data_IF_081166893927
#
_entry.id   IF_081166893927
#
_cell.length_a   1.000
_cell.length_b   1.000
_cell.length_c   1.000
_cell.angle_alpha   90.00
_cell.angle_beta   90.00
_cell.angle_gamma   90.00
#
_symmetry.space_group_name_H-M   'P 1'
#
loop_
_entity.id
_entity.type
_entity.pdbx_description
1 polymer ?
#
# COMPACT_ATOMS: atom_id res chain seq x y z
N UNK A 1 17.23 9.09 -5.37
CA UNK A 1 16.61 7.70 -6.38
C UNK A 1 16.17 6.83 -5.37
N UNK A 2 14.80 7.55 -4.52
CA UNK A 2 14.27 7.15 -3.96
C UNK A 2 12.59 7.17 -4.38
N UNK A 3 12.36 8.24 -5.41
CA UNK A 3 11.68 8.61 -6.15
C UNK A 3 10.42 7.78 -6.86
N UNK A 4 11.26 6.76 -7.41
CA UNK A 4 10.89 5.16 -7.64
C UNK A 4 9.69 4.33 -7.52
N UNK A 5 9.19 4.16 -6.27
CA UNK A 5 8.21 3.61 -6.16
C UNK A 5 6.80 4.48 -5.90
N UNK A 6 6.88 4.02 -7.42
CA UNK A 6 5.54 4.71 -7.77
C UNK A 6 4.45 3.99 -7.82
N UNK A 7 3.24 4.16 -6.69
CA UNK A 7 2.30 3.23 -6.38
C UNK A 7 1.32 3.32 -7.94
N UNK A 8 1.23 1.86 -8.21
CA UNK A 8 0.72 2.20 -9.88
C UNK A 8 -1.19 3.06 -9.57
N UNK A 9 -1.64 4.05 -10.56
CA UNK A 9 -2.74 3.79 -10.59
C UNK A 9 -4.28 2.85 -9.90
N UNK A 10 -4.23 1.75 -10.96
CA UNK A 10 -4.71 1.00 -10.71
C UNK A 10 -4.75 0.48 -9.09
N UNK A 11 -3.53 0.24 -8.45
CA UNK A 11 -3.70 -0.11 -6.68
C UNK A 11 -3.33 0.94 -5.99
N UNK A 12 -3.91 2.35 -6.50
CA UNK A 12 -4.18 3.46 -5.54
C UNK A 12 -5.53 3.41 -5.68
N UNK A 13 -6.79 2.93 -6.55
CA UNK A 13 -7.67 2.76 -6.71
C UNK A 13 -8.19 1.53 -6.37
N UNK A 14 -7.21 0.38 -5.86
CA UNK A 14 -7.83 -0.52 -5.08
C UNK A 14 -7.74 -0.56 -3.97
N UNK A 15 -6.39 0.22 -3.46
CA UNK A 15 -6.87 0.77 -2.11
C UNK A 15 -7.58 1.89 -1.71
N UNK A 16 -7.98 2.76 -2.26
CA UNK A 16 -8.99 3.84 -1.73
C UNK A 16 -10.24 2.65 -2.17
N UNK A 17 -10.52 2.34 -3.12
CA UNK A 17 -11.52 1.10 -2.86
C UNK A 17 -11.96 0.32 -1.71
N UNK A 18 -10.72 -0.22 -1.31
CA UNK A 18 -10.89 -1.22 -0.06
C UNK A 18 -11.03 -0.31 1.18
N UNK A 19 -10.49 1.10 1.49
CA UNK A 19 -10.85 1.77 2.81
C UNK A 19 -12.37 2.16 2.65
N UNK A 20 -12.85 2.65 1.49
CA UNK A 20 -14.22 3.12 1.52
C UNK A 20 -15.05 2.10 1.65
N UNK A 21 -14.96 0.58 1.49
CA UNK A 21 -15.60 0.06 1.52
C UNK A 21 -15.31 -0.99 2.93
N UNK A 22 -15.09 -0.39 3.69
CA UNK A 22 -14.57 -0.71 5.62
C UNK A 22 -14.87 0.37 6.10
N UNK A 23 -15.56 1.79 5.32
CA UNK A 23 -15.74 2.84 5.94
C UNK A 23 -14.67 3.31 7.02
N UNK A 24 -12.92 3.50 6.46
CA UNK A 24 -11.62 4.00 7.42
C UNK A 24 -10.74 4.40 6.29
N UNK A 25 -10.00 5.21 7.71
CA UNK A 25 -8.83 5.91 7.07
C UNK A 25 -7.91 5.08 6.90
N UNK A 26 -6.81 5.47 6.47
CA UNK A 26 -5.58 4.49 5.54
C UNK A 26 -4.52 4.21 7.12
N UNK A 27 -5.46 5.30 8.21
CA UNK A 27 -4.18 5.19 9.31
C UNK A 27 -5.05 4.00 10.32
N UNK A 28 -5.83 4.03 10.33
CA UNK A 28 -7.29 2.87 10.94
C UNK A 28 -6.63 1.49 10.61
N UNK A 29 -6.94 1.56 8.83
CA UNK A 29 -6.61 0.60 8.38
C UNK A 29 -5.34 0.30 8.30
N UNK A 30 -3.96 0.82 8.73
CA UNK A 30 -2.91 0.72 8.41
C UNK A 30 -2.18 0.11 9.99
N UNK A 31 -3.15 0.21 11.32
CA UNK A 31 -2.99 -0.12 12.43
C UNK A 31 -4.02 -1.62 12.88
N UNK A 32 -4.96 -1.75 11.90
CA UNK A 32 -5.67 -2.88 11.97
C UNK A 32 -4.70 -4.09 11.03
N UNK A 33 -4.18 -5.55 12.03
CA UNK A 33 -3.40 -6.12 11.27
C UNK A 33 -4.02 -6.97 9.76
N UNK A 34 -5.20 -7.48 9.87
CA UNK A 34 -5.65 -8.00 8.85
C UNK A 34 -5.88 -6.83 7.66
N UNK A 35 -6.54 -5.69 8.01
CA UNK A 35 -6.06 -4.48 6.83
C UNK A 35 -5.19 -3.91 6.24
N UNK A 36 -4.16 -4.43 7.16
CA UNK A 36 -2.44 -3.78 7.08
C UNK A 36 -2.40 -5.34 6.17
N UNK A 37 -2.87 -6.01 6.30
CA UNK A 37 -2.15 -7.42 4.86
C UNK A 37 -2.54 -7.07 3.71
N UNK A 38 -4.16 -7.12 4.22
CA UNK A 38 -4.73 -6.87 2.57
C UNK A 38 -4.10 -5.57 1.77
N UNK A 39 -3.26 -4.85 2.18
CA UNK A 39 -3.33 -2.93 1.93
C UNK A 39 -1.74 -3.76 1.20
N UNK A 40 -1.26 -4.76 2.10
CA UNK A 40 -0.04 -5.08 1.65
C UNK A 40 0.33 -5.67 0.34
N UNK A 41 -1.09 -6.89 0.11
CA UNK A 41 -1.37 -7.81 -0.88
C UNK A 41 -1.81 -6.95 -1.65
N UNK A 42 -2.55 -5.78 -2.24
CA UNK A 42 -2.60 -4.80 -3.23
C UNK A 42 -1.12 -4.33 -3.59
N UNK A 43 -0.77 -3.84 -2.57
CA UNK A 43 0.86 -3.37 -3.17
C UNK A 43 1.66 -4.53 -3.79
N UNK A 44 1.67 -5.47 -3.31
CA UNK A 44 2.50 -6.50 -3.52
C UNK A 44 2.27 -7.10 -4.87
N UNK A 45 0.83 -7.16 -5.56
CA UNK A 45 0.17 -6.86 -6.73
C UNK A 45 1.00 -6.44 -7.50
N UNK A 46 0.96 -5.14 -7.48
CA UNK A 46 1.53 -4.08 -7.92
C UNK A 46 3.17 -3.97 -8.58
N UNK A 47 3.69 -4.39 -7.74
CA UNK A 47 5.20 -5.19 -8.06
C UNK A 47 5.50 -5.76 -9.48
N UNK A 48 6.40 -4.99 -10.26
CA UNK A 48 7.36 -5.72 -11.05
C UNK A 48 7.07 -7.44 -10.87
N UNK A 49 7.09 -8.74 -11.35
CA UNK A 49 6.93 -9.64 -11.25
C UNK A 49 8.40 -10.18 -10.94
N UNK A 50 9.61 -9.85 -11.30
CA UNK A 50 11.00 -9.88 -10.86
C UNK A 50 11.12 -9.74 -9.27
N UNK A 51 10.02 -8.66 -9.12
CA UNK A 51 10.63 -8.48 -7.58
C UNK A 51 9.58 -9.08 -6.56
N UNK A 52 8.71 -9.80 -7.23
CA UNK A 52 7.66 -10.85 -6.42
C UNK A 52 8.37 -12.40 -6.49
N UNK A 53 9.64 -12.49 -7.16
CA UNK A 53 10.32 -13.40 -7.37
C UNK A 53 11.42 -13.53 -5.79
N UNK A 54 11.77 -12.88 -5.67
CA UNK A 54 12.53 -12.80 -4.77
C UNK A 54 12.07 -12.21 -3.40
N UNK A 55 10.89 -11.64 -3.10
CA UNK A 55 10.12 -11.26 -1.97
C UNK A 55 9.01 -11.65 -1.76
N UNK A 56 8.50 -13.20 -1.29
CA UNK A 56 7.34 -13.54 -0.82
C UNK A 56 6.29 -12.66 -0.46
N UNK A 57 5.05 -13.11 -1.19
CA UNK A 57 3.95 -11.88 -0.30
C UNK A 57 3.88 -12.25 1.50
N UNK A 58 3.82 -13.15 2.13
CA UNK A 58 3.95 -13.26 3.14
C UNK A 58 5.71 -12.62 4.10
N UNK A 59 6.43 -12.43 3.48
CA UNK A 59 7.77 -11.41 4.10
C UNK A 59 7.75 -10.23 3.45
N UNK A 60 6.57 -9.85 2.38
CA UNK A 60 6.72 -8.50 2.41
C UNK A 60 5.29 -7.90 3.14
N UNK A 61 4.35 -8.64 3.36
CA UNK A 61 3.04 -8.29 4.38
C UNK A 61 3.89 -8.27 6.44
N UNK A 62 4.72 -9.25 6.32
CA UNK A 62 6.10 -9.29 7.90
C UNK A 62 6.92 -8.17 7.91
N UNK A 63 7.53 -7.31 6.34
CA UNK A 63 7.59 -6.08 6.11
C UNK A 63 6.94 -4.84 6.51
N UNK A 64 6.11 -5.21 5.78
CA UNK A 64 5.42 -4.33 5.86
C UNK A 64 4.21 -3.44 7.00
N UNK A 65 3.90 -4.98 7.69
CA UNK A 65 3.35 -5.05 9.53
C UNK A 65 4.55 -3.78 10.29
N UNK A 66 6.17 -4.67 10.21
CA UNK A 66 7.03 -3.79 10.92
C UNK A 66 7.17 -2.51 10.49
N UNK A 67 6.81 -2.15 9.75
CA UNK A 67 7.47 -0.28 9.55
C UNK A 67 6.12 -0.12 8.85
N UNK A 68 4.85 -0.46 9.63
CA UNK A 68 3.32 0.29 9.01
C UNK A 68 3.22 1.99 9.62
N UNK A 69 4.12 2.28 10.38
CA UNK A 69 3.96 3.79 11.03
C UNK A 69 5.18 4.35 9.75
N UNK A 70 5.95 4.13 9.04
CA UNK A 70 6.68 4.88 8.27
C UNK A 70 5.95 4.84 6.78
N UNK A 71 5.68 3.63 6.37
CA UNK A 71 4.81 3.42 5.19
C UNK A 71 3.45 4.12 5.00
N UNK A 72 2.64 4.25 5.98
CA UNK A 72 1.56 4.49 6.28
C UNK A 72 1.63 6.24 5.73
N UNK A 73 2.37 6.88 5.82
CA UNK A 73 2.92 8.54 5.56
C UNK A 73 2.97 8.54 3.95
N UNK A 74 3.98 7.42 3.98
CA UNK A 74 4.46 7.26 2.03
C UNK A 74 3.10 7.06 1.55
N UNK A 75 2.35 6.25 1.89
CA UNK A 75 1.23 6.03 1.08
C UNK A 75 -0.05 7.26 1.23
N UNK A 76 0.33 7.51 2.21
CA UNK A 76 -0.92 8.67 2.40
C UNK A 76 -0.79 10.31 1.43
N UNK A 77 0.58 10.26 1.30
CA UNK A 77 1.58 11.11 0.08
C UNK A 77 1.34 10.71 -1.18
N UNK A 78 1.49 9.35 -1.62
CA UNK A 78 1.34 9.10 -2.38
C UNK A 78 -0.29 8.78 -3.01
N UNK A 79 -1.31 8.56 -2.37
CA UNK A 79 -2.85 8.86 -2.27
C UNK A 79 -3.09 10.06 -2.57
N UNK A 80 -2.70 10.86 -2.10
CA UNK A 80 -3.08 12.64 -1.95
C UNK A 80 -2.46 13.08 -3.25
N UNK A 81 -1.32 12.96 -3.73
CA UNK A 81 -0.55 13.19 -5.02
C UNK A 81 -1.20 13.03 -5.84
N UNK A 82 -2.29 11.88 -6.28
CA UNK A 82 -3.31 11.57 -7.33
C UNK A 82 -4.23 12.04 -7.14
N UNK A 83 -4.97 12.89 -6.08
CA UNK A 83 -5.89 13.84 -5.85
C UNK A 83 -5.59 15.86 -6.66
N UNK A 84 -4.46 15.40 -6.40
CA UNK A 84 -4.09 16.81 -7.22
C UNK A 84 -3.83 17.11 -8.62
N UNK A 85 -3.90 16.33 -9.04
CA UNK A 85 -3.80 15.82 -10.94
C UNK A 85 -4.80 15.55 -11.37
N UNK A 86 -6.05 16.20 -10.79
CA UNK A 86 -8.06 15.93 -11.49
C UNK A 86 -8.01 17.42 -11.79
#
# INVERSE_FOLDING_TARGET
MINQFEINGYVKRQITELLEQRQMDLNTAMEDEAVNREIAALLYGGLPAMLRKFYSLNKFQGFFWEKRAFLTEHIANRLDAALKRG
#
